data_IF_760404981211
#
_entry.id   IF_760404981211
#
_cell.length_a   1.000
_cell.length_b   1.000
_cell.length_c   1.000
_cell.angle_alpha   90.00
_cell.angle_beta   90.00
_cell.angle_gamma   90.00
#
_symmetry.space_group_name_H-M   'P 1'
#
loop_
_entity.id
_entity.type
_entity.pdbx_description
1 polymer ?
#
# COMPACT_ATOMS: atom_id res chain seq x y z
N UNK A 1 -12.78 -22.11 -38.66
CA UNK A 1 -14.15 -22.12 -38.02
C UNK A 1 -13.97 -21.46 -36.73
N UNK A 2 -12.80 -20.04 -36.41
CA UNK A 2 -14.33 -18.46 -36.59
C UNK A 2 -15.17 -19.13 -35.27
N UNK A 3 -15.25 -17.81 -34.71
CA UNK A 3 -15.03 -16.12 -34.70
C UNK A 3 -14.23 -16.13 -33.14
N UNK A 4 -13.70 -15.05 -32.41
CA UNK A 4 -13.44 -13.86 -32.65
C UNK A 4 -14.58 -13.05 -31.92
N UNK A 5 -14.28 -12.11 -31.08
CA UNK A 5 -14.68 -11.08 -30.52
C UNK A 5 -15.10 -10.88 -29.13
N UNK A 6 -15.26 -10.00 -28.21
CA UNK A 6 -14.71 -8.63 -28.34
C UNK A 6 -14.43 -7.91 -26.83
N UNK A 7 -13.39 -6.77 -26.75
CA UNK A 7 -13.02 -6.06 -25.91
C UNK A 7 -13.96 -5.36 -25.30
N UNK A 8 -13.37 -4.97 -23.94
CA UNK A 8 -13.69 -3.65 -22.98
C UNK A 8 -12.54 -3.78 -22.42
N UNK A 9 -12.22 -2.06 -22.80
CA UNK A 9 -11.34 -1.06 -22.64
C UNK A 9 -12.20 -0.03 -21.47
N UNK A 10 -11.43 -0.11 -20.31
CA UNK A 10 -11.95 1.03 -19.30
C UNK A 10 -10.74 1.76 -18.75
N UNK A 11 -10.49 2.94 -19.83
CA UNK A 11 -9.57 4.11 -19.62
C UNK A 11 -10.38 5.09 -17.84
N UNK A 12 -9.48 4.96 -17.30
CA UNK A 12 -9.50 6.40 -16.78
C UNK A 12 -8.54 7.45 -16.40
N UNK A 13 -8.89 8.48 -16.68
CA UNK A 13 -8.16 9.64 -17.08
C UNK A 13 -8.33 10.46 -15.70
N UNK A 14 -7.58 11.02 -15.11
CA UNK A 14 -7.16 12.04 -14.08
C UNK A 14 -6.09 12.66 -14.00
N UNK A 15 -5.77 14.18 -14.85
CA UNK A 15 -5.53 15.51 -15.14
C UNK A 15 -5.66 16.36 -13.93
N UNK A 16 -4.58 16.69 -13.09
CA UNK A 16 -4.17 18.18 -12.84
C UNK A 16 -3.36 18.25 -11.85
N UNK A 17 -1.94 18.51 -12.28
CA UNK A 17 -0.44 19.35 -11.55
C UNK A 17 -0.66 19.72 -10.65
N UNK A 18 0.36 19.53 -9.87
CA UNK A 18 1.04 20.68 -9.32
C UNK A 18 3.05 20.52 -9.13
N UNK A 19 3.68 21.60 -10.31
CA UNK A 19 4.94 21.84 -9.90
C UNK A 19 5.41 22.75 -9.27
N UNK A 20 7.02 21.87 -8.92
CA UNK A 20 8.01 23.00 -8.83
C UNK A 20 8.94 21.65 -8.00
N UNK A 21 9.99 21.74 -9.37
CA UNK A 21 11.67 22.05 -8.98
C UNK A 21 12.56 22.00 -8.13
N UNK A 22 13.97 21.36 -7.50
CA UNK A 22 14.70 21.30 -8.49
C UNK A 22 15.59 19.90 -7.67
N UNK A 23 16.41 18.87 -8.20
CA UNK A 23 17.66 19.08 -9.02
C UNK A 23 17.67 17.98 -9.67
N UNK A 24 18.45 18.34 -11.16
CA UNK A 24 18.85 16.85 -11.77
C UNK A 24 20.50 16.27 -10.91
N UNK A 25 21.21 15.50 -11.70
CA UNK A 25 21.80 14.91 -13.28
C UNK A 25 21.01 14.15 -13.71
N UNK A 26 20.78 13.92 -14.78
CA UNK A 26 21.05 14.02 -16.18
C UNK A 26 22.06 12.11 -16.57
N UNK A 27 21.49 11.32 -16.86
CA UNK A 27 22.26 10.59 -17.53
C UNK A 27 20.95 10.56 -19.02
N UNK A 28 21.00 11.14 -20.15
CA UNK A 28 20.87 11.25 -21.52
C UNK A 28 21.09 9.80 -21.92
N UNK A 29 20.51 8.38 -21.41
CA UNK A 29 20.15 7.53 -22.36
C UNK A 29 19.10 7.76 -23.85
N UNK A 30 19.55 8.98 -24.58
CA UNK A 30 19.08 8.26 -25.71
C UNK A 30 18.60 7.06 -26.50
N UNK A 31 17.76 6.98 -26.84
CA UNK A 31 16.69 6.51 -27.14
C UNK A 31 17.80 5.80 -28.23
N UNK A 32 18.83 5.18 -28.50
CA UNK A 32 19.53 4.78 -29.94
C UNK A 32 18.31 3.79 -30.49
N UNK A 33 17.13 3.87 -30.58
CA UNK A 33 16.56 4.02 -32.37
C UNK A 33 17.72 2.86 -32.70
N UNK A 34 17.47 1.55 -33.08
CA UNK A 34 18.44 0.68 -33.75
C UNK A 34 18.67 1.83 -35.18
N UNK A 35 19.20 2.45 -35.47
CA UNK A 35 20.30 2.56 -36.73
C UNK A 35 20.49 1.34 -37.05
N UNK A 36 19.28 0.30 -37.98
CA UNK A 36 19.64 -0.33 -38.87
C UNK A 36 20.93 0.60 -39.65
N UNK A 37 21.82 0.57 -39.02
CA UNK A 37 22.91 1.30 -40.44
C UNK A 37 23.23 0.30 -41.32
N UNK A 38 22.59 0.24 -42.76
CA UNK A 38 22.62 -1.12 -43.33
C UNK A 38 23.81 -1.17 -44.07
N UNK A 39 24.63 -1.95 -43.24
CA UNK A 39 25.82 -2.79 -43.65
C UNK A 39 24.97 -3.95 -43.64
N UNK A 40 23.79 -4.34 -44.25
CA UNK A 40 24.02 -6.29 -44.75
C UNK A 40 24.26 -7.47 -43.89
N UNK A 41 22.96 -7.56 -42.71
CA UNK A 41 22.59 -8.77 -42.50
C UNK A 41 22.23 -10.04 -43.67
N UNK A 42 22.06 -9.37 -45.18
CA UNK A 42 21.50 -9.99 -45.98
C UNK A 42 22.81 -11.11 -46.80
N UNK A 43 23.87 -10.99 -46.28
CA UNK A 43 25.27 -11.54 -47.21
C UNK A 43 25.97 -12.24 -46.10
N UNK A 44 25.02 -13.02 -45.13
CA UNK A 44 26.41 -14.21 -44.79
C UNK A 44 27.03 -15.27 -45.79
N UNK A 45 26.77 -15.43 -46.97
CA UNK A 45 27.16 -16.01 -48.05
C UNK A 45 27.85 -15.13 -48.58
N UNK A 46 27.87 -13.57 -49.07
CA UNK A 46 29.16 -13.14 -49.53
C UNK A 46 29.77 -12.38 -48.72
N UNK A 47 30.09 -13.00 -47.27
CA UNK A 47 31.23 -12.89 -46.74
C UNK A 47 32.27 -13.57 -46.62
N UNK A 48 31.66 -15.20 -47.37
CA UNK A 48 32.77 -16.23 -47.52
C UNK A 48 33.51 -16.27 -48.42
N UNK A 49 33.02 -15.20 -50.08
CA UNK A 49 33.94 -15.26 -50.89
C UNK A 49 35.29 -14.03 -51.22
N UNK A 50 35.08 -13.15 -49.72
CA UNK A 50 36.02 -12.27 -50.05
C UNK A 50 37.67 -12.58 -49.69
N UNK A 51 38.33 -12.32 -50.78
CA UNK A 51 40.00 -12.57 -50.46
C UNK A 51 40.58 -12.13 -49.49
N UNK A 52 41.59 -12.99 -48.68
CA UNK A 52 41.61 -12.57 -47.25
C UNK A 52 42.91 -11.23 -47.64
N UNK A 53 43.49 -10.86 -48.30
CA UNK A 53 44.05 -9.96 -48.91
C UNK A 53 43.63 -8.64 -49.52
N UNK A 54 42.94 -8.53 -49.30
CA UNK A 54 41.44 -7.26 -49.75
C UNK A 54 41.51 -5.93 -48.69
N UNK A 55 41.61 -5.30 -49.45
CA UNK A 55 41.05 -3.75 -48.57
C UNK A 55 39.91 -4.60 -48.04
N UNK A 56 38.78 -4.66 -48.74
CA UNK A 56 37.47 -4.88 -48.53
C UNK A 56 37.47 -6.07 -47.14
N UNK A 57 38.45 -7.40 -47.13
CA UNK A 57 38.87 -7.92 -46.34
C UNK A 57 38.68 -7.41 -44.51
N UNK A 58 39.32 -6.22 -44.93
CA UNK A 58 39.55 -6.06 -43.96
C UNK A 58 38.67 -4.84 -43.19
N UNK A 59 38.33 -4.33 -44.20
CA UNK A 59 36.93 -3.22 -43.68
C UNK A 59 36.38 -4.57 -42.82
N UNK A 60 35.51 -5.29 -43.93
CA UNK A 60 34.88 -6.61 -43.27
C UNK A 60 35.12 -6.99 -41.52
N UNK A 61 36.09 -7.62 -41.75
CA UNK A 61 36.90 -7.99 -40.11
C UNK A 61 36.87 -6.93 -39.41
N UNK A 62 37.14 -5.70 -39.68
CA UNK A 62 37.34 -4.26 -38.92
C UNK A 62 35.58 -4.33 -38.14
N UNK A 63 35.18 -4.17 -39.01
CA UNK A 63 33.18 -4.16 -38.90
C UNK A 63 32.72 -5.06 -38.17
N UNK A 64 33.07 -6.36 -38.34
CA UNK A 64 32.82 -7.30 -37.42
C UNK A 64 32.95 -7.11 -36.03
N UNK A 65 35.02 -6.50 -36.08
CA UNK A 65 35.30 -6.88 -34.65
C UNK A 65 34.67 -5.90 -33.97
N UNK A 66 34.37 -4.58 -34.77
CA UNK A 66 33.53 -3.35 -33.49
C UNK A 66 31.93 -3.92 -33.57
N UNK A 67 31.55 -4.45 -34.24
CA UNK A 67 29.69 -4.77 -34.10
C UNK A 67 29.96 -6.31 -32.73
N UNK A 68 31.38 -7.06 -32.84
CA UNK A 68 31.36 -7.82 -31.50
C UNK A 68 31.69 -7.24 -30.37
N UNK A 69 32.30 -6.34 -30.05
CA UNK A 69 32.66 -5.07 -29.23
C UNK A 69 31.78 -4.85 -28.39
N UNK A 70 30.44 -3.73 -29.75
CA UNK A 70 29.40 -2.98 -29.00
C UNK A 70 28.29 -4.27 -28.50
N UNK A 71 28.54 -5.55 -29.15
CA UNK A 71 27.97 -6.42 -28.47
C UNK A 71 28.00 -6.92 -26.40
N UNK A 72 29.18 -7.04 -26.89
CA UNK A 72 29.84 -7.48 -25.57
C UNK A 72 30.01 -6.33 -24.57
N UNK A 73 29.75 -4.66 -24.94
CA UNK A 73 29.19 -4.01 -24.27
C UNK A 73 27.90 -3.64 -23.87
N UNK A 74 26.85 -4.25 -24.94
CA UNK A 74 25.73 -3.90 -24.67
C UNK A 74 24.99 -5.21 -23.72
N UNK A 75 25.67 -6.19 -23.73
CA UNK A 75 25.38 -7.31 -22.93
C UNK A 75 26.27 -6.99 -21.55
N UNK A 76 26.78 -6.15 -20.99
CA UNK A 76 27.48 -5.85 -19.89
C UNK A 76 26.66 -4.61 -18.82
N UNK A 77 25.91 -3.95 -19.96
CA UNK A 77 25.13 -2.97 -19.97
C UNK A 77 23.77 -3.55 -19.10
N UNK A 78 23.46 -4.43 -19.99
CA UNK A 78 22.02 -4.94 -19.89
C UNK A 78 21.95 -5.59 -18.36
N UNK A 79 23.46 -6.70 -18.59
CA UNK A 79 23.58 -7.16 -16.34
C UNK A 79 23.63 -6.23 -15.53
N UNK A 80 24.22 -5.10 -16.45
CA UNK A 80 24.43 -3.81 -14.81
C UNK A 80 23.00 -3.36 -14.66
N UNK A 81 21.86 -3.35 -15.38
CA UNK A 81 20.57 -2.56 -15.52
C UNK A 81 19.77 -3.88 -14.87
N UNK A 82 19.65 -5.29 -14.84
CA UNK A 82 19.27 -6.50 -14.78
C UNK A 82 19.60 -6.33 -12.79
N UNK A 83 20.81 -5.79 -12.35
CA UNK A 83 21.34 -5.70 -10.79
C UNK A 83 20.76 -4.66 -10.18
N UNK A 84 20.60 -3.79 -10.75
CA UNK A 84 19.99 -2.62 -10.35
C UNK A 84 18.26 -2.91 -10.12
N UNK A 85 17.53 -3.23 -11.00
CA UNK A 85 16.50 -4.29 -10.78
C UNK A 85 16.26 -4.93 -10.26
N UNK A 86 16.83 -5.99 -9.37
CA UNK A 86 16.90 -7.44 -8.86
C UNK A 86 17.42 -6.51 -7.47
N UNK A 87 18.14 -5.00 -7.16
CA UNK A 87 18.15 -4.84 -5.80
C UNK A 87 16.97 -3.68 -5.16
N UNK A 88 16.07 -3.78 -6.52
CA UNK A 88 14.94 -2.24 -6.46
C UNK A 88 13.76 -3.00 -5.97
N UNK A 89 13.94 -4.53 -6.58
CA UNK A 89 12.93 -5.99 -5.92
C UNK A 89 13.01 -6.56 -4.77
N UNK A 90 14.49 -6.58 -4.14
CA UNK A 90 14.48 -7.06 -2.86
C UNK A 90 14.54 -5.85 -1.75
N UNK A 91 14.46 -4.36 -2.13
CA UNK A 91 13.91 -3.21 -1.38
C UNK A 91 12.64 -2.88 -1.23
N UNK A 92 12.06 -3.71 -2.60
CA UNK A 92 10.27 -3.49 -2.09
C UNK A 92 9.63 -4.35 -1.79
N UNK A 93 10.56 -5.36 -1.66
CA UNK A 93 9.82 -6.67 -0.61
C UNK A 93 10.27 -6.74 0.91
N UNK A 94 10.86 -6.07 0.91
CA UNK A 94 11.87 -5.54 2.56
C UNK A 94 11.10 -4.63 2.89
N UNK A 95 10.30 -3.11 2.20
CA UNK A 95 9.47 -2.38 2.42
C UNK A 95 7.84 -3.20 2.54
N UNK A 96 7.41 -3.78 1.86
CA UNK A 96 6.42 -4.98 1.87
C UNK A 96 6.58 -5.78 3.19
N UNK A 97 7.64 -6.41 3.66
CA UNK A 97 7.55 -7.35 4.32
C UNK A 97 7.41 -6.05 6.09
N UNK A 98 8.09 -5.37 6.28
CA UNK A 98 7.69 -4.13 7.36
C UNK A 98 6.34 -3.55 7.21
N UNK A 99 6.20 -3.50 6.12
CA UNK A 99 4.43 -2.97 6.71
C UNK A 99 3.53 -3.77 6.72
N UNK A 100 3.76 -5.16 6.35
CA UNK A 100 2.81 -6.32 6.50
C UNK A 100 3.32 -6.62 8.29
N UNK A 101 4.28 -6.21 8.77
CA UNK A 101 4.06 -6.61 10.37
C UNK A 101 3.89 -5.55 10.99
N UNK A 102 3.90 -4.35 10.59
CA UNK A 102 3.03 -3.13 10.85
C UNK A 102 1.52 -3.34 10.58
N UNK A 103 1.27 -3.42 10.09
CA UNK A 103 -0.05 -3.60 10.06
C UNK A 103 -0.53 -5.09 10.95
N UNK A 104 -0.36 -6.18 10.66
CA UNK A 104 -0.10 -7.08 11.65
C UNK A 104 -0.05 -6.77 13.18
N UNK A 105 0.91 -5.78 13.91
CA UNK A 105 1.27 -5.37 14.86
C UNK A 105 -0.17 -3.62 14.77
N UNK A 106 -0.86 -3.44 14.21
CA UNK A 106 -1.96 -2.58 14.05
C UNK A 106 -3.17 -3.29 14.65
N UNK A 107 -3.45 -4.29 13.79
CA UNK A 107 -4.71 -5.25 13.87
C UNK A 107 -4.46 -6.32 15.33
N UNK A 108 -3.74 -6.15 15.70
CA UNK A 108 -3.45 -6.93 17.51
C UNK A 108 -3.51 -5.39 18.48
N UNK A 109 -3.56 -4.58 18.24
CA UNK A 109 -3.83 -3.26 18.89
C UNK A 109 -5.17 -3.17 18.99
N UNK A 110 -5.71 -2.90 18.02
CA UNK A 110 -6.91 -2.82 17.73
C UNK A 110 -8.16 -3.88 18.21
N UNK A 111 -7.46 -5.31 18.05
CA UNK A 111 -8.75 -6.17 18.90
C UNK A 111 -8.20 -6.42 20.52
N UNK A 112 -7.41 -6.08 20.74
CA UNK A 112 -6.96 -5.52 22.20
C UNK A 112 -8.00 -4.59 22.79
N UNK A 113 -8.12 -3.07 22.13
CA UNK A 113 -8.88 -2.28 22.00
C UNK A 113 -10.50 -2.45 22.28
N UNK A 114 -10.72 -3.31 21.35
CA UNK A 114 -12.32 -3.72 21.29
C UNK A 114 -12.69 -4.81 22.35
N UNK A 115 -11.50 -5.47 22.56
CA UNK A 115 -11.74 -6.32 23.93
C UNK A 115 -11.97 -5.71 24.96
N UNK A 116 -11.21 -4.66 25.23
CA UNK A 116 -11.22 -3.38 26.72
C UNK A 116 -12.89 -2.80 26.14
N UNK A 117 -13.05 -2.39 25.45
CA UNK A 117 -14.60 -1.65 24.88
C UNK A 117 -15.29 -2.78 25.36
N UNK A 118 -15.41 -4.13 25.14
CA UNK A 118 -16.74 -4.69 24.82
C UNK A 118 -16.58 -5.35 26.97
N UNK A 119 -15.50 -5.35 27.00
CA UNK A 119 -15.15 -5.27 29.12
C UNK A 119 -16.17 -4.26 29.18
N UNK A 120 -15.44 -2.94 29.13
CA UNK A 120 -15.98 -2.34 30.09
C UNK A 120 -17.65 -2.06 29.89
N UNK A 121 -18.06 -2.18 28.40
CA UNK A 121 -19.83 -2.20 27.92
C UNK A 121 -20.26 -3.29 28.87
N UNK A 122 -19.91 -4.51 28.86
CA UNK A 122 -20.37 -5.77 29.95
C UNK A 122 -20.75 -5.41 31.24
N UNK A 123 -19.49 -4.93 32.22
CA UNK A 123 -19.35 -4.45 33.17
C UNK A 123 -20.14 -3.37 33.64
N UNK A 124 -20.41 -2.18 32.45
CA UNK A 124 -21.30 -1.49 32.72
C UNK A 124 -23.32 -1.74 32.39
N UNK A 125 -23.07 -2.66 31.92
CA UNK A 125 -24.39 -3.43 31.43
C UNK A 125 -24.81 -4.20 32.92
N UNK A 126 -24.13 -5.24 33.47
CA UNK A 126 -24.18 -5.67 34.81
C UNK A 126 -24.57 -4.71 35.91
N UNK A 127 -23.56 -3.67 35.96
CA UNK A 127 -23.89 -2.90 37.40
C UNK A 127 -25.26 -1.94 36.67
N UNK A 128 -25.79 -1.51 35.41
CA UNK A 128 -26.39 -1.18 35.35
C UNK A 128 -28.02 -2.04 35.35
N UNK A 129 -27.93 -3.24 35.41
CA UNK A 129 -29.11 -4.25 35.46
C UNK A 129 -29.78 -4.31 36.63
N UNK A 130 -29.13 -4.07 37.80
CA UNK A 130 -29.61 -4.25 39.61
C UNK A 130 -30.15 -2.49 39.44
N UNK A 131 -30.54 -1.58 38.52
CA UNK A 131 -30.55 -0.14 39.09
C UNK A 131 -32.08 -0.04 38.17
N UNK A 132 -33.02 -0.25 39.11
CA UNK A 132 -34.21 0.86 38.49
C UNK A 132 -33.71 2.25 37.84
N UNK A 133 -33.51 2.60 37.33
CA UNK A 133 -33.09 4.14 36.47
C UNK A 133 -34.47 4.27 35.85
N UNK A 134 -35.34 5.64 36.05
CA UNK A 134 -35.69 6.36 34.68
C UNK A 134 -37.35 5.34 34.78
N UNK A 135 -38.28 5.71 35.43
CA UNK A 135 -39.32 5.38 35.01
C UNK A 135 -39.98 6.03 33.54
N UNK A 136 -39.01 6.10 32.74
CA UNK A 136 -39.37 6.46 31.38
C UNK A 136 -38.07 6.00 30.24
N UNK A 137 -36.92 5.45 30.91
CA UNK A 137 -36.00 4.78 29.84
C UNK A 137 -35.58 3.65 29.63
N UNK A 138 -35.55 3.26 28.45
CA UNK A 138 -35.54 1.82 27.55
C UNK A 138 -34.14 1.13 28.49
N UNK A 139 -34.62 0.20 28.51
CA UNK A 139 -33.27 -1.05 29.85
C UNK A 139 -31.93 -0.62 28.41
N UNK A 140 -30.70 -0.41 29.23
CA UNK A 140 -29.64 -0.62 28.28
C UNK A 140 -29.42 -1.78 27.49
N UNK A 141 -29.07 -1.96 26.70
CA UNK A 141 -28.55 -3.24 25.90
C UNK A 141 -27.01 -3.34 25.20
N UNK A 142 -26.35 -4.18 25.09
CA UNK A 142 -24.88 -4.08 24.66
C UNK A 142 -24.75 -3.20 23.77
N UNK A 143 -25.48 -2.58 22.45
CA UNK A 143 -25.78 -1.89 21.39
C UNK A 143 -25.64 -0.15 21.50
N UNK A 144 -26.88 -0.36 22.74
CA UNK A 144 -27.25 1.07 22.80
C UNK A 144 -26.61 1.58 24.48
N UNK A 145 -25.71 0.86 25.26
CA UNK A 145 -25.21 1.39 26.29
C UNK A 145 -23.95 2.93 26.22
N UNK A 146 -23.34 2.54 24.98
CA UNK A 146 -22.77 3.78 24.64
C UNK A 146 -23.51 4.91 24.32
N UNK A 147 -24.41 5.12 24.44
CA UNK A 147 -25.52 6.12 23.42
C UNK A 147 -26.39 6.26 24.84
N UNK A 148 -26.91 4.92 25.93
CA UNK A 148 -27.31 5.44 27.09
C UNK A 148 -26.83 6.21 28.29
N UNK A 149 -25.12 5.67 27.95
CA UNK A 149 -23.98 6.57 29.17
C UNK A 149 -23.99 8.10 28.45
N UNK A 150 -24.33 8.42 26.99
CA UNK A 150 -24.24 9.87 26.80
C UNK A 150 -25.13 10.41 26.67
N UNK A 151 -26.41 9.94 26.73
CA UNK A 151 -27.58 10.39 27.65
C UNK A 151 -27.36 10.51 29.07
N UNK A 152 -27.24 9.64 29.48
CA UNK A 152 -27.21 9.81 31.19
C UNK A 152 -26.32 11.20 31.35
N UNK A 153 -25.12 11.24 31.03
CA UNK A 153 -24.18 12.36 30.81
C UNK A 153 -24.65 13.88 30.71
N UNK A 154 -25.36 13.10 29.58
CA UNK A 154 -26.30 14.86 28.97
C UNK A 154 -27.38 15.04 30.09
N UNK A 155 -27.58 14.52 30.34
CA UNK A 155 -28.87 14.28 31.04
C UNK A 155 -29.12 14.88 32.44
N UNK A 156 -27.38 14.45 33.08
CA UNK A 156 -27.20 15.27 34.18
C UNK A 156 -26.94 16.16 34.48
N UNK A 157 -25.66 16.43 33.06
CA UNK A 157 -25.22 18.00 32.98
C UNK A 157 -26.13 19.11 33.03
N UNK A 158 -27.40 18.76 32.54
CA UNK A 158 -28.14 19.96 31.84
C UNK A 158 -29.40 20.56 32.97
N UNK A 159 -29.48 19.19 34.56
CA UNK A 159 -30.79 18.72 35.16
C UNK A 159 -30.70 19.56 36.41
N UNK A 160 -32.03 19.86 36.68
CA UNK A 160 -32.46 20.73 38.49
C UNK A 160 -32.25 19.83 39.41
N UNK A 161 -32.61 20.42 40.54
CA UNK A 161 -33.05 19.94 42.20
C UNK A 161 -33.42 18.19 42.07
N UNK A 162 -34.55 17.80 41.55
CA UNK A 162 -34.94 16.32 41.55
C UNK A 162 -33.95 15.41 40.76
N UNK A 163 -32.68 16.17 40.39
CA UNK A 163 -31.62 15.14 40.17
C UNK A 163 -30.52 14.67 41.13
N UNK A 164 -30.80 15.30 42.01
CA UNK A 164 -29.68 14.33 43.61
C UNK A 164 -29.78 13.03 43.89
N UNK A 165 -31.01 12.27 43.90
CA UNK A 165 -31.42 11.32 43.94
C UNK A 165 -31.31 10.32 42.71
N UNK A 166 -31.26 10.71 41.51
CA UNK A 166 -30.61 10.39 40.58
C UNK A 166 -29.18 9.87 40.34
N UNK A 167 -28.57 10.99 40.83
CA UNK A 167 -27.21 11.35 41.38
C UNK A 167 -26.53 10.31 42.05
N UNK A 168 -27.67 10.22 43.00
CA UNK A 168 -27.24 9.69 44.36
C UNK A 168 -26.69 8.14 43.36
N UNK A 169 -28.53 7.58 42.91
CA UNK A 169 -28.24 6.24 42.68
C UNK A 169 -27.09 5.70 41.48
N UNK A 170 -26.84 7.18 40.65
CA UNK A 170 -25.95 6.46 40.02
C UNK A 170 -24.67 6.42 40.53
N UNK A 171 -24.25 7.34 41.42
CA UNK A 171 -22.87 7.08 42.40
C UNK A 171 -22.70 5.62 43.14
N UNK A 172 -23.51 4.99 43.54
CA UNK A 172 -24.49 4.04 43.93
C UNK A 172 -24.22 2.83 42.89
N UNK A 173 -24.58 3.07 41.53
CA UNK A 173 -24.26 1.86 40.63
C UNK A 173 -22.82 1.95 39.91
N UNK A 174 -22.25 3.07 40.20
CA UNK A 174 -21.19 3.37 39.60
C UNK A 174 -19.84 2.79 40.80
N UNK A 175 -20.46 2.75 41.96
CA UNK A 175 -19.70 2.21 43.30
C UNK A 175 -19.25 0.92 43.34
N UNK A 176 -20.56 0.23 42.63
CA UNK A 176 -20.42 -1.51 42.59
C UNK A 176 -19.38 -1.80 41.21
N UNK A 177 -18.80 -0.59 40.34
CA UNK A 177 -18.18 -1.17 39.47
C UNK A 177 -16.62 -1.23 40.38
N UNK A 178 -15.88 -2.66 40.39
CA UNK A 178 -14.80 -2.98 40.58
C UNK A 178 -14.27 -2.71 39.22
N UNK A 179 -13.36 -1.67 39.43
CA UNK A 179 -12.47 -0.61 38.69
C UNK A 179 -10.87 -1.56 38.47
N UNK A 180 -10.50 -2.78 39.17
CA UNK A 180 -10.08 -3.92 39.04
C UNK A 180 -9.84 -4.79 37.77
N UNK A 181 -11.08 -4.11 37.14
CA UNK A 181 -11.92 -5.39 36.29
C UNK A 181 -11.55 -4.58 34.98
N UNK A 182 -11.17 -3.54 34.60
CA UNK A 182 -11.31 -2.81 33.78
C UNK A 182 -9.78 -2.93 33.12
#
# INVERSE_FOLDING_TARGET
>A
QELKKEKLSTENKVKKDQELNKTKPSTENKDQKLKKENTSSENSDAAHDIPIFTEEFLNFNKARETELRNLRKNVTDQEQEVCVLDKHIENMLDGTTKLKAYTEKLEARYSKYEQYLNKLRSILLDAFANTEFMDDTEVPTYETIDAYMVNLFTGLKNGTDTDSSKIAKVIKAISYLDSSQC
#
